data_IF_136597196078
#
_entry.id   IF_136597196078
#
_cell.length_a   1.000
_cell.length_b   1.000
_cell.length_c   1.000
_cell.angle_alpha   90.00
_cell.angle_beta   90.00
_cell.angle_gamma   90.00
#
_symmetry.space_group_name_H-M   'P 1'
#
loop_
_entity.id
_entity.type
_entity.pdbx_description
1 polymer ?
#
# COMPACT_ATOMS: atom_id res chain seq x y z
N UNK A 1 -42.60 -9.16 -82.41
CA UNK A 1 -41.68 -8.85 -81.45
C UNK A 1 -41.33 -9.79 -80.56
N UNK A 2 -40.26 -10.83 -80.40
CA UNK A 2 -39.59 -11.59 -79.47
C UNK A 2 -40.33 -12.03 -78.44
N UNK A 3 -40.79 -13.22 -78.42
CA UNK A 3 -39.82 -14.63 -77.79
C UNK A 3 -38.92 -14.60 -76.37
N UNK A 4 -39.36 -15.55 -75.22
CA UNK A 4 -38.88 -16.60 -75.10
C UNK A 4 -39.61 -17.39 -74.14
N UNK A 5 -39.91 -18.98 -74.79
CA UNK A 5 -39.99 -19.53 -73.27
C UNK A 5 -39.16 -20.72 -72.57
N UNK A 6 -39.27 -20.52 -71.62
CA UNK A 6 -38.66 -21.37 -70.54
C UNK A 6 -39.03 -21.07 -68.86
N UNK A 7 -40.39 -22.12 -68.86
CA UNK A 7 -40.42 -23.68 -67.60
C UNK A 7 -39.53 -23.54 -66.35
N UNK A 8 -40.67 -23.84 -65.53
CA UNK A 8 -40.92 -25.08 -64.07
C UNK A 8 -40.72 -24.19 -62.85
N UNK A 9 -41.13 -25.07 -61.99
CA UNK A 9 -41.37 -25.08 -60.80
C UNK A 9 -41.98 -24.48 -59.53
N UNK A 10 -42.87 -24.62 -59.25
CA UNK A 10 -43.64 -24.71 -57.42
C UNK A 10 -42.66 -24.92 -56.50
N UNK A 11 -42.89 -24.01 -55.47
CA UNK A 11 -42.38 -24.60 -54.38
C UNK A 11 -43.51 -23.99 -53.49
N UNK A 12 -43.94 -24.40 -51.98
CA UNK A 12 -44.81 -24.06 -51.33
C UNK A 12 -44.38 -22.89 -50.57
N UNK A 13 -44.92 -21.70 -49.91
CA UNK A 13 -44.13 -20.98 -49.17
C UNK A 13 -45.12 -21.37 -47.90
N UNK A 14 -43.64 -21.89 -46.52
CA UNK A 14 -43.82 -22.42 -45.33
C UNK A 14 -43.38 -21.46 -44.42
N UNK A 15 -44.85 -21.74 -43.79
CA UNK A 15 -45.23 -21.15 -42.54
C UNK A 15 -43.98 -20.29 -41.91
N UNK A 16 -43.63 -19.29 -41.56
CA UNK A 16 -42.68 -18.27 -41.22
C UNK A 16 -42.17 -19.09 -39.21
N UNK A 17 -41.39 -19.06 -38.90
CA UNK A 17 -40.62 -19.44 -37.88
C UNK A 17 -41.24 -19.44 -36.53
N UNK A 18 -41.72 -19.58 -36.08
CA UNK A 18 -42.39 -18.91 -34.35
C UNK A 18 -41.67 -18.19 -33.90
N UNK A 19 -41.93 -16.91 -32.49
CA UNK A 19 -40.85 -16.63 -32.29
C UNK A 19 -40.65 -17.38 -30.97
N UNK A 20 -38.97 -17.75 -30.37
CA UNK A 20 -38.83 -18.67 -29.34
C UNK A 20 -39.48 -17.77 -28.13
N UNK A 21 -40.23 -18.96 -27.56
CA UNK A 21 -40.44 -19.24 -26.57
C UNK A 21 -39.76 -18.86 -25.32
N UNK A 22 -39.72 -17.59 -24.48
CA UNK A 22 -39.27 -16.86 -23.51
C UNK A 22 -39.70 -17.04 -22.41
N UNK A 23 -40.10 -18.46 -21.54
CA UNK A 23 -40.10 -18.58 -20.20
C UNK A 23 -38.88 -19.85 -19.86
N UNK A 24 -38.81 -19.67 -18.90
CA UNK A 24 -38.12 -20.55 -17.67
C UNK A 24 -36.77 -21.42 -17.86
N UNK A 25 -35.53 -20.80 -17.57
CA UNK A 25 -34.82 -21.43 -17.09
C UNK A 25 -34.00 -20.59 -15.91
N UNK A 26 -34.74 -20.69 -14.39
CA UNK A 26 -34.94 -20.52 -13.35
C UNK A 26 -33.45 -20.76 -12.71
N UNK A 27 -32.60 -20.96 -12.74
CA UNK A 27 -31.27 -21.48 -12.03
C UNK A 27 -30.30 -20.34 -11.86
N UNK A 28 -30.62 -20.27 -10.28
CA UNK A 28 -29.64 -19.12 -9.10
C UNK A 28 -28.37 -19.84 -9.21
N UNK A 29 -27.93 -19.76 -10.51
CA UNK A 29 -26.37 -19.92 -10.31
C UNK A 29 -25.66 -18.85 -9.82
N UNK A 30 -24.74 -18.72 -8.98
CA UNK A 30 -24.19 -17.92 -8.06
C UNK A 30 -23.27 -17.39 -9.27
N UNK A 31 -23.71 -16.06 -9.54
CA UNK A 31 -23.37 -15.46 -10.55
C UNK A 31 -21.95 -15.39 -10.10
N UNK A 32 -20.99 -15.93 -10.85
CA UNK A 32 -19.42 -15.46 -10.53
C UNK A 32 -18.87 -14.28 -11.51
N UNK A 33 -19.00 -13.23 -10.79
CA UNK A 33 -18.22 -12.17 -11.41
C UNK A 33 -16.85 -11.90 -11.49
N UNK A 34 -16.31 -11.60 -12.26
CA UNK A 34 -15.06 -11.89 -12.71
C UNK A 34 -14.28 -10.91 -11.37
N UNK A 35 -12.87 -10.80 -11.34
CA UNK A 35 -12.16 -10.12 -10.35
C UNK A 35 -12.42 -8.30 -10.38
N UNK A 36 -12.50 -7.69 -9.53
CA UNK A 36 -12.31 -6.44 -10.05
C UNK A 36 -11.69 -5.21 -10.94
N UNK A 37 -10.52 -5.72 -10.77
CA UNK A 37 -9.06 -5.57 -12.01
C UNK A 37 -9.58 -5.87 -13.43
N UNK A 38 -10.00 -7.18 -13.86
CA UNK A 38 -10.56 -7.83 -14.96
C UNK A 38 -11.70 -7.11 -15.25
N UNK A 39 -12.44 -6.66 -14.52
CA UNK A 39 -14.08 -5.88 -15.00
C UNK A 39 -13.66 -4.83 -15.21
N UNK A 40 -12.71 -3.74 -14.47
CA UNK A 40 -12.13 -2.35 -14.77
C UNK A 40 -11.46 -2.50 -16.11
N UNK A 41 -10.65 -3.36 -16.33
CA UNK A 41 -9.76 -3.29 -17.38
C UNK A 41 -10.46 -3.57 -18.60
N UNK A 42 -11.51 -4.43 -18.49
CA UNK A 42 -12.58 -4.94 -19.84
C UNK A 42 -13.59 -3.46 -19.93
N UNK A 43 -13.76 -3.18 -19.25
CA UNK A 43 -14.92 -1.59 -18.62
C UNK A 43 -14.44 -0.39 -20.04
N UNK A 44 -12.94 -0.24 -19.18
CA UNK A 44 -12.08 0.60 -20.03
C UNK A 44 -12.17 0.47 -21.29
N UNK A 45 -12.31 -0.50 -21.84
CA UNK A 45 -12.14 -1.12 -23.27
C UNK A 45 -13.52 -0.46 -23.76
N UNK A 46 -14.43 -0.44 -23.63
CA UNK A 46 -15.50 0.16 -23.75
C UNK A 46 -15.87 2.29 -24.05
N UNK A 47 -14.67 2.81 -23.25
CA UNK A 47 -14.58 4.05 -23.58
C UNK A 47 -15.93 4.60 -23.02
N UNK A 48 -16.41 4.28 -21.96
CA UNK A 48 -17.70 5.06 -21.68
C UNK A 48 -17.23 6.21 -20.85
N UNK A 49 -17.87 7.17 -20.74
CA UNK A 49 -17.35 8.58 -20.31
C UNK A 49 -18.69 9.26 -19.19
N UNK A 50 -18.94 8.42 -18.79
CA UNK A 50 -20.47 8.66 -18.00
C UNK A 50 -21.22 7.58 -17.28
N UNK A 51 -21.67 7.72 -15.85
CA UNK A 51 -22.75 6.97 -15.59
C UNK A 51 -24.16 6.32 -16.32
N UNK A 52 -24.82 7.91 -17.14
CA UNK A 52 -25.35 7.77 -18.55
C UNK A 52 -25.07 6.69 -19.35
N UNK A 53 -24.00 6.81 -19.93
CA UNK A 53 -23.51 5.91 -20.91
C UNK A 53 -23.53 4.59 -19.68
N UNK A 54 -22.92 4.21 -19.29
CA UNK A 54 -23.08 2.61 -18.32
C UNK A 54 -24.15 2.28 -18.43
N UNK A 55 -25.61 3.60 -18.04
CA UNK A 55 -27.05 2.79 -17.80
C UNK A 55 -27.31 2.61 -19.32
N UNK A 56 -27.03 3.09 -20.32
CA UNK A 56 -27.56 2.89 -21.38
C UNK A 56 -26.81 1.82 -22.04
N UNK A 57 -25.69 1.65 -21.68
CA UNK A 57 -24.90 0.36 -22.30
C UNK A 57 -25.15 -0.79 -21.56
N UNK A 58 -25.45 -0.85 -20.26
CA UNK A 58 -25.78 -1.98 -19.65
C UNK A 58 -27.27 -2.61 -19.72
N UNK A 59 -28.42 -1.57 -20.34
CA UNK A 59 -29.13 -1.74 -20.72
C UNK A 59 -30.08 -2.28 -22.03
N UNK A 60 -28.80 -2.01 -22.72
CA UNK A 60 -28.80 -2.40 -24.56
C UNK A 60 -28.65 -3.91 -24.36
N UNK A 61 -28.00 -5.00 -23.47
CA UNK A 61 -27.96 -6.16 -23.50
C UNK A 61 -26.99 -6.55 -23.85
N UNK A 62 -26.24 -5.94 -24.36
CA UNK A 62 -24.65 -5.72 -24.21
C UNK A 62 -23.69 -6.41 -23.14
N UNK A 63 -24.37 -6.40 -22.24
CA UNK A 63 -23.32 -6.56 -20.72
C UNK A 63 -23.00 -7.90 -20.73
N UNK A 64 -21.92 -8.21 -20.74
CA UNK A 64 -21.43 -9.61 -20.40
C UNK A 64 -21.84 -10.31 -19.27
N UNK A 65 -22.29 -11.39 -19.09
CA UNK A 65 -23.07 -12.24 -17.67
C UNK A 65 -22.49 -11.85 -16.50
N UNK A 66 -21.07 -12.01 -16.69
CA UNK A 66 -19.58 -11.82 -15.40
C UNK A 66 -19.29 -10.63 -15.01
N UNK A 67 -20.22 -9.49 -15.43
CA UNK A 67 -20.21 -8.28 -15.18
C UNK A 67 -21.20 -7.94 -14.56
N UNK A 68 -20.92 -7.19 -13.50
CA UNK A 68 -22.36 -6.79 -12.31
C UNK A 68 -23.04 -5.67 -13.07
N UNK A 69 -24.28 -5.62 -12.81
CA UNK A 69 -25.03 -4.55 -13.19
C UNK A 69 -24.92 -3.37 -12.54
N UNK A 70 -24.34 -3.45 -10.82
CA UNK A 70 -24.44 -2.72 -10.15
C UNK A 70 -22.80 -2.92 -9.61
N UNK A 71 -22.39 -2.63 -9.97
CA UNK A 71 -20.46 -2.76 -9.96
C UNK A 71 -20.15 -2.02 -8.47
N UNK A 72 -21.01 -0.96 -7.87
CA UNK A 72 -20.77 -0.30 -6.30
C UNK A 72 -21.13 -1.26 -5.43
N UNK A 73 -21.81 -2.25 -5.86
CA UNK A 73 -22.68 -3.22 -4.81
C UNK A 73 -21.75 -4.22 -4.74
N UNK A 74 -21.59 -5.05 -5.54
CA UNK A 74 -20.72 -5.96 -5.79
C UNK A 74 -18.76 -5.65 -5.40
N UNK A 75 -18.30 -4.93 -6.42
CA UNK A 75 -16.97 -4.95 -5.66
C UNK A 75 -16.80 -3.51 -4.34
N UNK A 76 -17.90 -3.63 -4.11
CA UNK A 76 -17.48 -2.55 -2.84
C UNK A 76 -16.66 -2.56 -1.54
N UNK A 77 -16.27 -4.22 -1.00
CA UNK A 77 -14.97 -4.70 -0.25
C UNK A 77 -14.30 -4.96 -1.23
N UNK A 78 -13.89 -4.74 -2.29
CA UNK A 78 -12.67 -5.07 -3.34
C UNK A 78 -12.95 -4.31 -4.64
N UNK A 79 -12.14 -3.18 -4.10
CA UNK A 79 -11.80 -2.16 -4.45
C UNK A 79 -12.32 -0.93 -5.78
N UNK A 80 -13.92 -1.48 -5.18
CA UNK A 80 -14.71 0.15 -5.95
C UNK A 80 -14.21 0.84 -5.17
N UNK A 81 -14.23 2.01 -6.13
CA UNK A 81 -14.03 3.40 -5.52
C UNK A 81 -15.06 4.65 -6.01
N UNK A 82 -15.33 4.70 -7.41
CA UNK A 82 -16.17 5.03 -8.02
C UNK A 82 -16.57 4.74 -9.41
N UNK A 83 -17.97 5.52 -10.01
CA UNK A 83 -17.85 5.19 -11.43
C UNK A 83 -16.46 5.85 -12.44
N UNK A 84 -16.06 7.12 -11.84
CA UNK A 84 -14.89 7.77 -12.29
C UNK A 84 -13.94 6.58 -13.18
N UNK A 85 -13.52 5.86 -11.84
CA UNK A 85 -12.18 4.50 -11.52
C UNK A 85 -13.01 3.72 -12.52
N UNK A 86 -13.88 2.77 -12.32
CA UNK A 86 -14.40 1.95 -12.53
C UNK A 86 -14.89 1.65 -14.40
N UNK A 87 -15.22 3.13 -14.97
CA UNK A 87 -15.23 3.23 -16.04
C UNK A 87 -14.39 3.71 -17.17
N UNK A 88 -12.92 4.34 -15.89
CA UNK A 88 -11.89 5.18 -17.02
C UNK A 88 -12.36 6.76 -17.25
N UNK A 89 -12.77 7.18 -16.87
CA UNK A 89 -13.21 8.44 -17.06
C UNK A 89 -12.84 9.72 -15.82
N UNK A 90 -13.06 11.15 -15.84
CA UNK A 90 -12.48 12.19 -15.46
C UNK A 90 -14.29 12.38 -15.53
N UNK A 91 -15.09 12.44 -13.91
CA UNK A 91 -15.23 13.57 -13.44
C UNK A 91 -15.39 14.59 -13.17
N UNK A 92 -15.69 15.88 -13.62
CA UNK A 92 -15.02 16.97 -13.12
C UNK A 92 -14.26 17.41 -11.92
N UNK A 93 -13.60 18.44 -11.18
CA UNK A 93 -12.94 19.15 -10.26
C UNK A 93 -13.15 18.08 -9.34
N UNK A 94 -11.88 17.06 -8.73
CA UNK A 94 -11.54 15.84 -7.96
C UNK A 94 -12.44 17.30 -6.68
N UNK A 95 -13.48 16.16 -5.96
CA UNK A 95 -14.54 16.74 -4.92
C UNK A 95 -14.19 15.64 -3.90
N UNK A 96 -13.17 14.47 -4.02
CA UNK A 96 -13.00 13.62 -2.84
C UNK A 96 -11.70 14.09 -2.34
N UNK A 97 -11.22 13.54 -1.52
CA UNK A 97 -9.97 13.42 -0.94
C UNK A 97 -9.19 12.27 -1.76
N UNK A 98 -7.52 13.19 -2.28
CA UNK A 98 -6.75 11.96 -2.66
C UNK A 98 -6.01 11.37 -1.51
N UNK A 99 -5.39 9.93 -1.76
CA UNK A 99 -4.71 8.87 -0.81
C UNK A 99 -3.93 9.81 -0.40
N UNK A 100 -3.53 9.19 0.91
CA UNK A 100 -2.04 9.45 1.18
C UNK A 100 -0.61 8.72 0.04
N UNK A 101 0.09 10.10 0.40
CA UNK A 101 1.61 9.97 -0.46
C UNK A 101 2.07 8.53 -0.27
N UNK A 102 1.99 8.11 0.82
CA UNK A 102 2.75 6.57 0.66
C UNK A 102 1.70 5.49 -0.47
N UNK A 103 0.16 5.71 0.01
CA UNK A 103 -0.38 4.79 -0.66
C UNK A 103 -0.38 4.47 -1.96
N UNK A 104 -0.44 6.32 -2.84
CA UNK A 104 -0.29 7.07 -3.99
C UNK A 104 0.82 6.26 -4.21
N UNK A 105 1.98 6.57 -4.06
CA UNK A 105 3.43 6.16 -4.12
C UNK A 105 3.37 4.30 -4.39
N UNK A 106 3.05 3.58 -3.41
CA UNK A 106 3.40 2.28 -3.52
C UNK A 106 2.02 1.88 -4.46
N UNK A 107 1.08 2.32 -4.58
CA UNK A 107 0.33 1.92 -6.21
C UNK A 107 1.04 2.87 -7.13
N UNK A 108 1.18 3.64 -7.07
CA UNK A 108 2.36 4.01 -8.95
C UNK A 108 3.47 3.75 -8.88
N UNK A 109 4.09 2.47 -8.18
CA UNK A 109 5.13 1.86 -8.20
C UNK A 109 5.37 0.35 -8.32
N UNK A 110 3.94 -0.27 -8.57
CA UNK A 110 3.45 -1.42 -9.23
C UNK A 110 3.19 -1.48 -10.74
N UNK A 111 3.00 0.11 -11.22
CA UNK A 111 3.10 0.90 -12.38
C UNK A 111 4.27 0.43 -13.65
N UNK A 112 5.30 0.64 -12.89
CA UNK A 112 6.76 0.07 -13.61
C UNK A 112 6.97 1.17 -13.84
N UNK A 113 6.26 2.60 -14.20
CA UNK A 113 6.38 3.63 -15.46
C UNK A 113 7.97 4.24 -15.00
N UNK A 114 8.56 4.91 -16.29
CA UNK A 114 10.09 5.19 -15.91
C UNK A 114 10.11 6.56 -16.15
N UNK A 115 9.26 7.13 -16.29
CA UNK A 115 9.37 8.74 -16.68
C UNK A 115 8.01 9.59 -16.10
N UNK A 116 8.85 10.89 -16.59
CA UNK A 116 7.41 12.21 -16.67
C UNK A 116 6.44 11.94 -17.47
N UNK A 117 6.89 11.61 -18.81
CA UNK A 117 6.25 11.25 -19.96
C UNK A 117 5.60 10.20 -19.52
N UNK A 118 5.96 9.14 -19.82
CA UNK A 118 4.99 7.86 -19.36
C UNK A 118 3.56 8.52 -18.10
N UNK A 119 4.46 8.46 -16.89
CA UNK A 119 3.21 9.32 -16.09
C UNK A 119 2.44 9.90 -16.62
N UNK A 120 2.32 11.09 -17.79
CA UNK A 120 1.59 11.85 -18.26
C UNK A 120 0.78 11.58 -19.18
N UNK A 121 1.57 10.32 -20.04
CA UNK A 121 0.55 9.58 -21.12
C UNK A 121 -0.45 8.36 -19.95
N UNK A 122 0.20 8.14 -18.96
CA UNK A 122 -0.68 7.17 -18.17
C UNK A 122 -1.84 7.72 -17.76
N UNK A 123 -1.42 8.79 -16.83
CA UNK A 123 -2.25 9.94 -16.53
C UNK A 123 -3.76 10.51 -17.00
N UNK A 124 -3.21 10.28 -18.44
CA UNK A 124 -4.42 11.17 -19.61
C UNK A 124 -4.83 10.28 -20.19
N UNK A 125 -4.64 8.57 -19.94
CA UNK A 125 -5.64 7.60 -20.65
C UNK A 125 -6.32 7.10 -20.16
N UNK A 126 -7.06 7.61 -18.82
CA UNK A 126 -8.22 7.16 -18.22
C UNK A 126 -7.66 6.28 -17.21
N UNK A 127 -6.90 5.65 -17.08
CA UNK A 127 -6.27 4.46 -16.21
C UNK A 127 -6.20 5.12 -14.96
N UNK A 128 -5.64 6.02 -14.94
CA UNK A 128 -5.44 6.75 -13.25
C UNK A 128 -6.55 6.95 -12.37
N UNK A 129 -6.58 6.37 -11.46
CA UNK A 129 -7.22 6.07 -10.08
C UNK A 129 -7.84 8.11 -9.73
N UNK A 130 -9.07 8.04 -9.54
CA UNK A 130 -9.93 9.42 -9.18
C UNK A 130 -9.05 9.91 -7.98
N UNK A 131 -8.39 8.97 -7.17
CA UNK A 131 -8.02 9.16 -5.40
C UNK A 131 -6.39 9.66 -5.86
N UNK A 132 -5.80 9.81 -7.23
CA UNK A 132 -4.10 10.10 -7.34
C UNK A 132 -4.53 11.30 -8.09
N UNK A 133 -3.80 12.07 -7.68
CA UNK A 133 -3.27 13.74 -8.26
C UNK A 133 -3.11 13.25 -9.51
N UNK A 134 -3.56 14.54 -10.67
CA UNK A 134 -2.65 14.29 -11.65
C UNK A 134 -1.30 14.91 -11.78
N UNK A 135 -0.88 16.08 -10.97
CA UNK A 135 0.20 16.00 -10.58
C UNK A 135 0.23 16.18 -9.05
N UNK A 136 0.92 15.31 -8.67
CA UNK A 136 1.12 14.97 -7.76
C UNK A 136 2.20 15.40 -6.87
N UNK A 137 2.98 16.46 -7.58
CA UNK A 137 4.24 17.30 -7.10
C UNK A 137 3.63 18.48 -6.17
N UNK A 138 2.48 19.08 -6.85
CA UNK A 138 1.60 19.75 -6.06
C UNK A 138 1.09 19.29 -4.97
N UNK A 139 0.20 18.23 -5.29
CA UNK A 139 -0.56 18.00 -4.14
C UNK A 139 0.10 17.38 -2.64
N UNK A 140 1.30 17.03 -3.01
CA UNK A 140 2.12 16.07 -1.94
C UNK A 140 2.96 16.80 -1.33
N UNK A 141 3.52 18.15 -2.10
CA UNK A 141 4.30 18.97 -1.65
C UNK A 141 5.05 18.69 -0.21
N UNK A 142 4.14 19.44 0.74
CA UNK A 142 3.63 19.23 1.98
C UNK A 142 3.82 17.52 2.90
N UNK A 143 3.53 16.88 1.78
CA UNK A 143 3.05 15.23 2.73
C UNK A 143 3.83 14.56 2.19
N UNK A 144 4.85 14.99 1.90
CA UNK A 144 5.82 13.71 2.21
C UNK A 144 6.52 13.30 0.61
N UNK A 145 5.81 14.17 -0.20
CA UNK A 145 6.73 14.31 -1.40
C UNK A 145 8.35 14.66 -1.62
N UNK A 146 9.23 14.03 -2.67
CA UNK A 146 10.33 14.66 -2.71
C UNK A 146 10.43 14.60 -4.50
N UNK A 147 10.31 13.69 -5.35
CA UNK A 147 10.31 13.86 -6.55
C UNK A 147 9.96 12.76 -7.81
N UNK A 148 9.56 13.24 -8.56
CA UNK A 148 9.09 12.02 -9.82
C UNK A 148 9.80 10.84 -9.74
N UNK A 149 10.73 10.39 -9.39
CA UNK A 149 11.66 9.54 -9.52
C UNK A 149 11.32 8.61 -8.36
N UNK A 150 11.37 9.23 -7.42
CA UNK A 150 10.55 8.58 -5.84
C UNK A 150 8.96 7.73 -6.10
N UNK A 151 8.29 9.04 -7.01
CA UNK A 151 7.02 8.70 -6.68
C UNK A 151 6.73 7.77 -7.38
N UNK A 152 7.35 7.49 -9.00
CA UNK A 152 7.33 6.82 -9.51
C UNK A 152 8.27 5.41 -9.81
N UNK A 153 8.56 5.07 -8.65
CA UNK A 153 9.59 4.24 -8.20
C UNK A 153 10.86 3.46 -9.17
N UNK A 154 11.31 4.30 -9.95
CA UNK A 154 12.50 3.91 -10.62
C UNK A 154 13.94 4.74 -10.38
N UNK A 155 14.82 4.32 -10.16
CA UNK A 155 16.02 4.47 -9.84
C UNK A 155 16.99 5.23 -11.05
N UNK A 156 17.01 6.98 -11.23
CA UNK A 156 17.49 7.78 -12.24
C UNK A 156 19.32 7.23 -11.83
N UNK A 157 19.75 7.11 -12.85
CA UNK A 157 21.15 6.63 -12.36
C UNK A 157 21.73 7.35 -11.57
N UNK A 158 23.33 6.98 -11.42
CA UNK A 158 24.39 7.81 -10.76
C UNK A 158 23.77 9.57 -10.74
N UNK A 159 23.29 10.09 -11.84
CA UNK A 159 23.83 11.64 -11.61
C UNK A 159 22.39 11.87 -10.64
N UNK A 160 21.39 11.66 -10.56
CA UNK A 160 20.33 11.98 -9.30
C UNK A 160 20.68 11.80 -8.40
N UNK A 161 21.70 10.78 -7.99
CA UNK A 161 22.13 10.65 -6.44
C UNK A 161 23.45 11.57 -6.20
N UNK A 162 23.89 12.46 -6.48
CA UNK A 162 24.61 13.43 -6.45
C UNK A 162 23.53 14.63 -5.90
N UNK A 163 22.89 15.37 -5.95
CA UNK A 163 21.73 16.41 -5.85
C UNK A 163 21.15 16.20 -4.42
N UNK A 164 21.07 15.13 -4.23
CA UNK A 164 19.75 14.58 -2.67
C UNK A 164 20.72 13.91 -1.67
N UNK A 165 22.12 14.20 -1.60
CA UNK A 165 22.59 13.32 -0.15
C UNK A 165 22.51 13.92 1.39
N UNK A 166 21.59 14.77 1.22
CA UNK A 166 21.88 16.06 2.24
C UNK A 166 20.42 15.97 3.35
N UNK A 167 19.30 14.87 3.01
CA UNK A 167 17.99 14.78 4.00
C UNK A 167 17.66 13.40 3.81
N UNK A 168 18.77 12.37 4.39
CA UNK A 168 18.33 11.07 4.39
C UNK A 168 17.13 11.32 5.90
N UNK A 169 15.83 10.63 5.71
CA UNK A 169 15.38 10.99 7.25
C UNK A 169 15.68 10.20 8.32
N UNK A 170 15.15 10.47 9.76
CA UNK A 170 15.53 9.87 11.36
C UNK A 170 16.14 8.52 11.02
N UNK A 171 17.00 8.35 11.67
CA UNK A 171 16.91 6.87 11.55
C UNK A 171 15.66 6.37 12.40
N UNK A 172 15.14 6.34 13.30
CA UNK A 172 13.79 6.02 13.99
C UNK A 172 12.84 5.74 12.57
N UNK A 173 12.76 6.99 12.03
CA UNK A 173 12.00 7.20 10.76
C UNK A 173 12.22 5.83 9.66
N UNK A 174 13.28 5.92 9.28
CA UNK A 174 14.23 4.45 8.74
C UNK A 174 13.59 3.29 8.90
N UNK A 175 14.19 2.96 10.40
CA UNK A 175 14.19 1.85 11.12
C UNK A 175 12.61 1.23 11.15
N UNK A 176 11.66 2.17 11.65
CA UNK A 176 10.37 1.75 11.40
C UNK A 176 9.78 1.40 9.79
N UNK A 177 10.32 2.49 8.77
CA UNK A 177 9.51 2.12 7.45
C UNK A 177 10.47 0.85 6.75
N UNK A 178 11.94 0.44 7.19
CA UNK A 178 12.38 -0.89 6.90
C UNK A 178 11.72 -2.05 7.54
N UNK A 179 11.20 -1.96 8.84
CA UNK A 179 10.82 -2.98 9.52
C UNK A 179 9.37 -3.46 9.07
N UNK A 180 8.66 -2.15 8.23
CA UNK A 180 7.35 -2.90 7.33
C UNK A 180 7.68 -3.94 6.27
N UNK A 181 8.83 -3.60 5.75
CA UNK A 181 8.89 -4.12 4.68
C UNK A 181 9.64 -5.77 4.89
N UNK A 182 9.84 -6.12 6.46
CA UNK A 182 9.96 -7.86 6.55
C UNK A 182 10.79 -8.68 6.03
N UNK A 183 12.32 -7.44 5.91
CA UNK A 183 13.17 -8.50 5.08
C UNK A 183 14.13 -9.26 6.39
N UNK A 184 14.91 -10.26 6.25
CA UNK A 184 15.46 -11.20 6.84
C UNK A 184 16.94 -11.28 7.07
N UNK A 185 17.53 -10.62 6.25
CA UNK A 185 18.96 -10.03 7.03
C UNK A 185 19.56 -9.44 5.60
N UNK A 186 20.54 -9.37 5.43
CA UNK A 186 21.55 -8.55 5.05
C UNK A 186 21.36 -9.12 3.55
N UNK A 187 21.66 -10.06 3.44
CA UNK A 187 21.32 -10.20 1.51
C UNK A 187 20.15 -9.65 0.97
N UNK A 188 18.99 -9.81 1.34
CA UNK A 188 17.69 -9.59 1.10
C UNK A 188 17.79 -7.76 1.13
N UNK A 189 18.39 -7.33 2.35
CA UNK A 189 18.59 -5.77 1.94
C UNK A 189 19.62 -5.38 0.86
N UNK A 190 20.42 -6.50 0.77
CA UNK A 190 21.06 -6.16 -0.39
C UNK A 190 20.30 -5.81 -1.68
N UNK A 191 19.66 -7.09 -1.85
CA UNK A 191 18.59 -7.62 -2.96
C UNK A 191 17.91 -5.88 -3.21
N UNK A 192 16.86 -5.83 -2.39
CA UNK A 192 16.14 -4.70 -2.11
C UNK A 192 16.79 -3.45 -2.42
N UNK A 193 17.80 -2.51 -1.95
CA UNK A 193 18.90 -1.54 -2.00
C UNK A 193 18.92 -1.87 -3.32
N UNK A 194 19.45 -2.71 -4.24
CA UNK A 194 19.77 -2.51 -5.35
C UNK A 194 18.81 -2.68 -6.79
N UNK A 195 17.22 -3.00 -6.16
CA UNK A 195 16.33 -3.20 -7.18
C UNK A 195 15.66 -1.59 -7.47
N UNK A 196 16.08 -0.71 -6.84
CA UNK A 196 15.71 0.41 -7.20
C UNK A 196 14.32 0.60 -6.85
N UNK A 197 14.17 -0.17 -5.96
CA UNK A 197 12.36 0.17 -4.56
C UNK A 197 13.01 0.65 -3.48
N UNK A 198 14.23 1.30 -3.13
CA UNK A 198 14.61 1.56 -2.03
C UNK A 198 14.57 3.10 -2.07
N UNK A 199 13.51 4.03 -1.59
CA UNK A 199 13.39 5.19 -1.39
C UNK A 199 14.98 6.27 -1.25
N UNK A 200 14.67 7.19 -1.75
CA UNK A 200 15.62 7.87 -1.82
C UNK A 200 16.39 8.54 -0.35
N UNK A 201 15.37 8.54 0.51
CA UNK A 201 16.00 9.23 1.70
C UNK A 201 16.02 7.82 2.77
N UNK A 202 15.90 7.07 2.56
CA UNK A 202 16.84 6.07 2.89
C UNK A 202 18.05 5.53 2.60
N UNK A 203 18.93 5.90 3.41
CA UNK A 203 20.73 5.87 2.93
C UNK A 203 21.02 4.21 2.60
N UNK A 204 21.86 3.66 1.49
CA UNK A 204 21.91 2.68 1.02
C UNK A 204 23.06 1.91 2.11
N UNK A 205 23.93 2.56 2.74
CA UNK A 205 24.82 1.73 3.93
C UNK A 205 24.27 2.94 5.42
N UNK A 206 22.98 2.32 5.79
CA UNK A 206 22.57 2.63 7.10
C UNK A 206 23.52 2.97 7.69
N UNK A 207 24.28 1.90 7.92
CA UNK A 207 25.32 1.62 9.13
C UNK A 207 26.34 2.49 9.22
N UNK A 208 27.36 3.46 8.28
CA UNK A 208 27.74 4.15 7.96
C UNK A 208 27.25 5.72 8.16
N UNK A 209 25.83 6.07 7.87
CA UNK A 209 24.65 7.41 7.92
C UNK A 209 24.64 7.37 9.27
N UNK A 210 23.78 6.38 10.07
CA UNK A 210 23.27 6.60 11.34
C UNK A 210 24.30 6.08 12.56
N UNK A 211 25.67 6.18 12.56
CA UNK A 211 26.44 5.60 13.22
C UNK A 211 26.34 6.65 14.26
N UNK A 212 26.20 7.66 14.23
CA UNK A 212 25.92 8.58 15.47
C UNK A 212 24.58 9.25 15.72
N UNK A 213 23.86 8.50 15.15
CA UNK A 213 22.06 8.70 15.36
C UNK A 213 21.55 7.33 15.52
N UNK A 214 22.16 6.44 16.42
CA UNK A 214 21.08 5.41 17.10
C UNK A 214 21.21 4.04 16.11
N UNK A 215 22.83 4.14 15.06
CA UNK A 215 22.49 2.77 14.84
C UNK A 215 23.44 1.44 15.60
N UNK A 216 22.74 0.57 15.57
CA UNK A 216 23.60 -0.36 16.40
C UNK A 216 23.86 -1.64 15.91
N UNK A 217 23.01 -2.08 14.54
CA UNK A 217 23.50 -3.30 13.68
C UNK A 217 22.19 -3.49 12.77
N UNK A 218 22.28 -4.18 11.86
CA UNK A 218 21.89 -4.80 10.51
C UNK A 218 20.25 -5.53 11.05
N UNK A 219 20.61 -6.16 11.98
CA UNK A 219 19.34 -7.33 12.91
C UNK A 219 18.90 -5.72 13.92
N UNK A 220 19.21 -5.21 14.02
CA UNK A 220 18.12 -3.87 14.48
C UNK A 220 17.49 -3.07 13.53
N UNK A 221 18.36 -2.65 12.33
CA UNK A 221 17.30 -1.84 11.53
C UNK A 221 16.68 -2.57 10.56
N UNK A 222 16.73 -3.59 10.05
CA UNK A 222 15.99 -4.30 9.50
C UNK A 222 15.04 -5.14 10.20
N UNK A 223 14.90 -5.60 11.61
CA UNK A 223 13.72 -5.75 12.19
C UNK A 223 13.79 -7.13 12.11
N UNK A 224 14.72 -8.23 11.61
CA UNK A 224 14.71 -9.41 11.74
C UNK A 224 14.97 -9.86 13.26
N UNK A 225 14.63 -10.83 13.33
CA UNK A 225 14.76 -11.25 14.90
C UNK A 225 16.27 -12.36 14.77
N UNK A 226 17.17 -12.19 14.91
CA UNK A 226 18.54 -13.31 14.84
C UNK A 226 18.03 -14.03 16.19
N UNK A 227 17.02 -14.58 16.64
CA UNK A 227 17.24 -15.39 17.28
C UNK A 227 17.89 -16.16 17.77
N UNK A 228 18.87 -15.55 19.42
CA UNK A 228 19.86 -15.95 19.75
C UNK A 228 21.19 -15.73 19.36
N UNK A 229 20.97 -14.13 18.99
CA UNK A 229 22.59 -13.37 19.04
C UNK A 229 23.20 -13.68 20.27
N UNK A 230 23.82 -13.59 20.97
CA UNK A 230 24.86 -13.34 21.45
C UNK A 230 25.56 -12.32 21.57
N UNK A 231 24.71 -11.26 21.41
CA UNK A 231 24.96 -9.39 21.78
C UNK A 231 24.57 -9.46 22.75
N UNK A 232 26.21 -8.25 23.48
CA UNK A 232 25.97 -7.57 24.24
C UNK A 232 24.64 -6.48 24.41
N UNK A 233 24.25 -6.91 25.82
CA UNK A 233 22.94 -5.80 26.03
C UNK A 233 23.43 -4.35 26.32
N UNK A 234 23.15 -3.60 26.13
CA UNK A 234 23.84 -2.11 26.42
C UNK A 234 23.85 -2.08 27.93
N UNK A 235 24.87 -1.22 28.29
CA UNK A 235 24.57 -1.17 29.76
C UNK A 235 23.03 -0.81 30.50
N UNK A 236 23.30 -1.21 31.67
CA UNK A 236 21.68 -0.88 32.61
C UNK A 236 21.43 0.93 32.47
N UNK A 237 22.31 1.62 32.51
CA UNK A 237 22.82 2.99 32.64
C UNK A 237 22.41 3.50 31.05
N UNK A 238 22.75 2.88 30.18
CA UNK A 238 22.14 3.39 29.18
C UNK A 238 20.94 2.96 28.08
N UNK A 239 20.46 1.73 28.96
CA UNK A 239 19.06 1.15 28.72
C UNK A 239 18.40 2.12 29.35
N UNK A 240 18.74 2.14 30.99
CA UNK A 240 17.42 2.89 31.82
C UNK A 240 17.96 4.66 30.96
N UNK A 241 19.03 5.03 30.90
CA UNK A 241 18.60 6.33 30.11
C UNK A 241 17.51 6.72 28.47
N UNK A 242 18.03 5.72 27.56
CA UNK A 242 17.11 5.40 26.16
C UNK A 242 15.76 5.19 26.93
N UNK A 243 15.45 4.76 27.56
CA UNK A 243 14.18 4.01 28.12
C UNK A 243 13.25 5.14 28.28
N UNK A 244 13.69 5.91 29.49
CA UNK A 244 13.54 7.11 29.72
C UNK A 244 12.98 8.06 28.59
N UNK A 245 14.01 8.22 27.85
CA UNK A 245 13.01 9.10 26.55
C UNK A 245 12.15 9.00 25.92
N UNK A 246 11.43 7.33 26.01
CA UNK A 246 10.37 6.60 25.54
C UNK A 246 8.66 7.24 26.66
N UNK A 247 9.11 7.87 27.52
CA UNK A 247 8.43 8.23 27.93
C UNK A 247 7.21 7.38 29.10
N UNK A 248 7.53 5.93 28.54
CA UNK A 248 6.90 4.99 28.68
C UNK A 248 6.30 4.85 30.97
N UNK A 249 4.50 4.36 31.12
CA UNK A 249 4.58 5.20 32.29
C UNK A 249 4.04 3.89 33.21
N UNK A 250 4.17 2.69 32.44
CA UNK A 250 3.44 1.46 32.94
C UNK A 250 3.94 0.25 32.47
N UNK A 251 4.28 -0.85 33.21
CA UNK A 251 4.27 -2.59 32.84
C UNK A 251 3.77 -3.00 31.25
N UNK A 252 2.53 -2.67 31.61
CA UNK A 252 1.67 -2.79 29.98
C UNK A 252 2.46 -2.30 28.68
N UNK A 253 2.39 -0.52 28.97
CA UNK A 253 3.05 0.12 28.00
C UNK A 253 4.64 -0.37 27.45
N UNK A 254 5.47 -0.63 28.71
CA UNK A 254 6.69 -1.33 28.22
C UNK A 254 6.60 -2.93 27.62
N UNK A 255 5.14 -2.98 28.10
CA UNK A 255 5.26 -4.26 27.23
C UNK A 255 4.37 -4.47 25.55
N UNK A 256 2.96 -3.51 25.47
CA UNK A 256 3.01 -3.33 24.31
C UNK A 256 4.38 -2.57 23.50
N UNK A 257 5.31 -1.73 23.97
CA UNK A 257 6.39 -1.39 22.93
C UNK A 257 7.51 -2.52 22.59
N UNK A 258 7.80 -3.11 23.70
CA UNK A 258 8.85 -4.29 23.57
C UNK A 258 8.06 -5.45 22.67
N UNK A 259 6.90 -5.65 22.22
CA UNK A 259 6.84 -6.61 21.19
C UNK A 259 6.30 -5.57 19.84
N UNK A 260 6.35 -4.44 19.57
CA UNK A 260 5.71 -3.64 19.02
C UNK A 260 6.70 -3.92 17.61
N UNK A 261 7.98 -4.42 17.83
CA UNK A 261 9.11 -4.01 17.05
C UNK A 261 10.22 -2.80 17.06
N UNK A 262 9.14 -2.02 17.40
CA UNK A 262 9.95 -0.69 17.75
C UNK A 262 11.58 -0.97 19.43
N UNK A 263 11.74 -2.26 19.78
CA UNK A 263 12.11 -2.32 20.93
C UNK A 263 13.95 -2.70 20.29
N UNK A 264 14.89 -1.85 20.60
CA UNK A 264 16.60 -1.71 20.31
C UNK A 264 16.62 -3.30 20.28
N UNK A 265 17.25 -4.23 19.51
CA UNK A 265 17.91 -5.79 20.21
C UNK A 265 18.89 -5.59 21.38
N UNK A 266 19.37 -5.02 21.39
CA UNK A 266 20.72 -4.71 22.87
C UNK A 266 19.49 -4.14 23.87
N UNK A 267 18.57 -3.73 24.15
CA UNK A 267 17.46 -3.95 25.02
C UNK A 267 16.38 -5.13 24.92
N UNK A 268 16.98 -5.30 26.86
CA UNK A 268 16.62 -6.88 27.02
C UNK A 268 14.81 -6.65 26.69
N UNK A 269 14.38 -7.64 26.32
CA UNK A 269 12.82 -7.78 26.76
C UNK A 269 12.01 -8.06 28.08
N UNK A 270 13.52 -8.65 29.02
CA UNK A 270 13.17 -8.83 30.44
C UNK A 270 14.22 -8.07 30.94
N UNK A 271 14.13 -6.63 30.98
CA UNK A 271 15.08 -6.47 31.93
C UNK A 271 15.68 -6.26 33.56
N UNK A 272 14.72 -6.49 33.76
CA UNK A 272 14.32 -7.35 35.18
C UNK A 272 15.21 -8.90 35.61
N UNK A 273 15.39 -9.24 34.53
CA UNK A 273 16.30 -10.64 34.83
C UNK A 273 18.02 -10.07 34.50
N UNK A 274 18.06 -9.28 32.95
CA UNK A 274 19.06 -9.30 32.31
C UNK A 274 19.99 -7.92 33.62
N UNK A 275 19.27 -7.22 33.84
CA UNK A 275 19.91 -6.77 34.67
C UNK A 275 20.01 -6.63 36.42
N UNK A 276 19.42 -7.78 36.86
CA UNK A 276 19.13 -8.19 38.11
C UNK A 276 20.85 -7.59 38.86
N UNK A 277 21.76 -8.29 38.21
CA UNK A 277 22.93 -7.93 39.02
C UNK A 277 23.53 -6.49 39.11
N UNK A 278 23.05 -5.31 37.62
CA UNK A 278 23.75 -4.59 37.11
C UNK A 278 23.03 -3.19 37.51
N UNK A 279 21.95 -2.73 38.72
CA UNK A 279 21.78 -1.94 39.21
C UNK A 279 20.04 -1.88 39.03
N UNK A 280 19.78 -2.98 38.62
CA UNK A 280 18.04 -2.60 38.12
C UNK A 280 17.68 -2.85 39.86
N UNK A 281 16.50 -2.34 40.08
CA UNK A 281 15.42 -1.67 41.07
C UNK A 281 14.47 -2.16 40.59
N UNK A 282 13.70 -1.81 39.86
CA UNK A 282 11.90 -2.02 39.57
C UNK A 282 11.89 -1.20 38.10
N UNK A 283 10.84 -1.67 37.80
CA UNK A 283 10.16 -1.47 36.46
C UNK A 283 9.68 0.07 36.10
N UNK A 284 9.37 1.01 37.42
CA UNK A 284 9.39 2.29 37.75
C UNK A 284 10.87 2.64 37.97
N UNK A 285 11.70 2.49 38.19
CA UNK A 285 13.15 3.20 38.39
C UNK A 285 13.81 3.21 36.99
N UNK A 286 13.82 1.44 35.71
CA UNK A 286 14.12 1.75 34.85
C UNK A 286 13.24 2.46 33.47
N UNK A 287 12.29 2.33 33.88
CA UNK A 287 10.80 3.09 32.81
C UNK A 287 10.89 5.10 33.59
N UNK A 288 11.46 5.21 34.75
CA UNK A 288 11.25 6.68 35.00
C UNK A 288 9.75 7.17 35.63
N UNK A 289 9.26 6.42 35.97
CA UNK A 289 7.85 6.61 36.45
C UNK A 289 7.99 6.60 38.28
N UNK A 290 7.43 7.42 38.99
CA UNK A 290 7.34 7.31 40.38
C UNK A 290 6.38 6.77 40.53
N UNK A 291 6.72 5.34 41.33
CA UNK A 291 5.82 4.34 42.13
C UNK A 291 5.45 5.61 43.32
N UNK A 292 3.97 5.99 43.43
CA UNK A 292 3.79 6.79 44.45
C UNK A 292 3.86 5.79 46.06
N UNK A 293 4.72 5.85 47.00
CA UNK A 293 4.34 5.53 47.92
C UNK A 293 3.43 5.56 48.67
N UNK A 294 1.95 4.75 48.77
CA UNK A 294 0.98 4.37 49.80
C UNK A 294 1.56 4.73 50.66
N UNK A 295 1.35 5.32 51.71
CA UNK A 295 2.11 5.63 52.49
C UNK A 295 0.56 4.46 54.15
N UNK A 296 0.98 4.01 54.13
CA UNK A 296 0.06 2.92 55.76
C UNK A 296 0.21 4.25 56.22
N UNK A 297 -1.00 5.23 56.50
CA UNK A 297 -1.90 5.80 57.86
C UNK A 297 -1.40 4.11 59.02
N UNK A 298 -0.76 4.58 60.04
CA UNK A 298 -0.97 3.45 61.29
C UNK A 298 -2.08 4.60 61.76
N UNK A 299 -2.85 3.54 62.22
CA UNK A 299 -4.22 3.80 63.05
C UNK A 299 -3.33 3.94 64.49
N UNK A 300 -3.78 4.78 64.94
CA UNK A 300 -3.69 5.06 66.63
C UNK A 300 -4.70 5.96 67.20
#
# INVERSE_FOLDING_TARGET
MRSIHISSRTFADVSAPGKPNRRAVNQKARREFRSFEDARAYVHTLGLKSQEEWNAWRASGARPYDIPSHPYTYYASSGWLSYGDFLGFQIGKVTGEFRTFEDARTYVHTLGLKGTEEWAAWSASGARPYDIPGNPQTYYASSGWLSFPDFLGYAVGKEAQVRQRTDFRSFEDARAYVHTLGLKGTEEWDAWRASGARPYDIPSHPDTYYASSGWMSYGDFLGYAVGNVAGEFRSFEDARAYVHTLGLKSWEEWAAWSASGARPYDVPSHPDQKYASSGWLSYGDFLGYAVGKKARSLIQ
#
